data_IF_692646554589
#
_entry.id   IF_692646554589
#
_cell.length_a   1.000
_cell.length_b   1.000
_cell.length_c   1.000
_cell.angle_alpha   90.00
_cell.angle_beta   90.00
_cell.angle_gamma   90.00
#
_symmetry.space_group_name_H-M   'P 1'
#
loop_
_entity.id
_entity.type
_entity.pdbx_description
1 polymer ?
#
# COMPACT_ATOMS: atom_id res chain seq x y z
N UNK A 1 -43.53 47.86 -13.74
CA UNK A 1 -42.66 48.08 -13.60
C UNK A 1 -42.43 48.17 -12.01
N UNK A 2 -41.52 47.00 -11.60
CA UNK A 2 -41.30 46.08 -10.43
C UNK A 2 -40.59 46.85 -9.44
N UNK A 3 -41.31 46.87 -8.74
CA UNK A 3 -40.56 46.94 -7.29
C UNK A 3 -40.04 46.24 -6.13
N UNK A 4 -38.67 46.51 -5.58
CA UNK A 4 -37.52 45.53 -5.45
C UNK A 4 -37.88 45.19 -4.08
N UNK A 5 -37.24 43.47 -3.92
CA UNK A 5 -37.75 42.79 -2.82
C UNK A 5 -36.63 43.25 -1.79
N UNK A 6 -36.96 43.47 -0.26
CA UNK A 6 -35.94 44.07 0.55
C UNK A 6 -36.18 42.51 1.50
N UNK A 7 -35.15 41.74 1.24
CA UNK A 7 -34.93 40.70 2.35
C UNK A 7 -34.28 41.09 3.85
N UNK A 8 -34.90 40.58 5.16
CA UNK A 8 -34.24 41.10 6.41
C UNK A 8 -33.01 39.74 6.56
N UNK A 9 -32.12 40.11 7.30
CA UNK A 9 -31.08 39.25 7.85
C UNK A 9 -31.75 39.07 9.12
N UNK A 10 -31.79 37.85 9.48
CA UNK A 10 -32.16 37.08 10.88
C UNK A 10 -30.65 36.58 10.75
N UNK A 11 -29.93 37.57 11.95
CA UNK A 11 -28.92 37.32 12.86
C UNK A 11 -29.11 36.12 13.92
N UNK A 12 -28.50 34.79 13.78
CA UNK A 12 -28.39 33.76 14.71
C UNK A 12 -27.33 34.26 15.92
N UNK A 13 -27.83 34.65 17.10
CA UNK A 13 -26.83 34.52 18.36
C UNK A 13 -26.72 33.16 18.83
N UNK A 14 -25.10 32.45 18.79
CA UNK A 14 -24.64 31.77 19.26
C UNK A 14 -24.55 31.89 20.57
N UNK A 15 -25.40 31.06 21.58
CA UNK A 15 -25.12 30.82 22.74
C UNK A 15 -23.74 30.12 23.27
N UNK A 16 -22.64 30.89 24.28
CA UNK A 16 -21.81 30.27 24.41
C UNK A 16 -21.83 29.75 25.73
N UNK A 17 -22.44 27.92 25.82
CA UNK A 17 -22.13 27.23 27.17
C UNK A 17 -20.77 27.09 27.53
N UNK A 18 -20.34 27.37 28.41
CA UNK A 18 -18.69 26.92 28.74
C UNK A 18 -18.32 25.48 28.66
N UNK A 19 -16.72 25.85 28.56
CA UNK A 19 -16.18 24.32 28.72
C UNK A 19 -15.12 24.96 29.83
N UNK A 20 -15.76 23.88 30.85
CA UNK A 20 -15.14 23.56 32.43
C UNK A 20 -13.52 23.30 31.91
N UNK A 21 -12.71 23.57 32.11
CA UNK A 21 -11.76 23.55 32.11
C UNK A 21 -11.44 22.29 33.18
N UNK A 22 -11.01 21.16 32.92
CA UNK A 22 -10.24 19.90 33.42
C UNK A 22 -8.85 20.36 33.12
N UNK A 23 -8.27 19.73 34.38
CA UNK A 23 -7.18 19.90 33.99
C UNK A 23 -6.04 18.62 33.55
N UNK A 24 -5.10 18.82 32.56
CA UNK A 24 -4.65 17.59 31.75
C UNK A 24 -3.67 17.05 32.94
N UNK A 25 -3.34 16.56 33.80
CA UNK A 25 -2.49 15.66 34.40
C UNK A 25 -3.35 14.66 35.85
N UNK A 26 -3.23 13.42 35.00
CA UNK A 26 -2.63 12.12 35.81
C UNK A 26 -3.64 10.84 34.83
N UNK A 27 -2.95 10.42 33.61
CA UNK A 27 -3.12 9.61 32.86
C UNK A 27 -1.82 8.47 33.34
N UNK A 28 -2.17 7.37 33.72
CA UNK A 28 -0.93 6.76 34.47
C UNK A 28 -0.10 6.19 32.97
N UNK A 29 1.01 6.74 33.10
CA UNK A 29 2.42 6.62 31.92
C UNK A 29 2.72 4.70 31.98
N UNK A 30 2.06 4.02 31.40
CA UNK A 30 1.96 2.74 30.99
C UNK A 30 3.89 2.75 30.84
N UNK A 31 4.38 2.17 30.74
CA UNK A 31 5.67 2.29 30.06
C UNK A 31 5.80 1.25 28.94
N UNK A 32 5.18 2.38 27.68
CA UNK A 32 4.97 1.95 26.30
C UNK A 32 6.77 1.58 26.03
N UNK A 33 7.33 0.29 26.06
CA UNK A 33 8.33 0.05 25.06
C UNK A 33 8.52 1.07 24.09
N UNK A 34 9.26 1.30 23.91
CA UNK A 34 10.51 1.86 22.40
C UNK A 34 9.85 0.74 21.47
N UNK A 35 8.96 0.81 20.23
CA UNK A 35 8.19 0.26 19.35
C UNK A 35 10.13 0.39 18.89
N UNK A 36 10.67 -0.82 18.88
CA UNK A 36 12.18 -0.65 18.36
C UNK A 36 11.82 -0.81 16.79
N UNK A 37 11.85 -0.02 16.04
CA UNK A 37 11.94 -0.20 14.72
C UNK A 37 13.07 -1.27 14.34
N UNK A 38 13.06 -2.36 14.49
CA UNK A 38 13.46 -3.46 13.68
C UNK A 38 13.79 -2.98 12.31
N UNK A 39 14.56 -2.35 12.09
CA UNK A 39 15.06 -2.61 10.51
C UNK A 39 15.12 -3.57 10.01
N UNK A 40 14.78 -4.68 9.55
CA UNK A 40 15.39 -5.75 9.33
C UNK A 40 16.12 -5.68 8.32
N UNK A 41 17.33 -6.41 9.03
CA UNK A 41 18.46 -6.44 7.49
C UNK A 41 17.99 -7.45 6.67
N UNK A 42 18.01 -6.31 5.31
CA UNK A 42 17.23 -7.29 4.63
C UNK A 42 18.02 -8.81 4.22
N UNK A 43 17.46 -9.81 3.91
CA UNK A 43 18.01 -10.69 3.36
C UNK A 43 19.00 -9.94 2.16
N UNK A 44 19.76 -9.96 2.00
CA UNK A 44 20.71 -9.83 0.98
C UNK A 44 20.79 -11.38 0.14
N UNK A 45 19.80 -11.81 -0.70
CA UNK A 45 20.03 -13.12 -1.17
C UNK A 45 19.95 -12.65 -2.84
N UNK A 46 20.48 -11.40 -3.42
CA UNK A 46 20.54 -10.94 -4.34
C UNK A 46 22.17 -11.73 -4.66
N UNK A 47 21.76 -12.64 -5.93
CA UNK A 47 22.84 -12.88 -6.95
C UNK A 47 23.77 -11.79 -7.45
N UNK A 48 25.06 -11.37 -7.50
CA UNK A 48 25.32 -10.40 -7.90
C UNK A 48 25.30 -10.32 -9.35
N UNK A 49 24.51 -9.76 -9.36
CA UNK A 49 24.51 -8.27 -11.01
C UNK A 49 25.82 -8.30 -11.72
N UNK A 50 26.39 -9.10 -12.77
CA UNK A 50 27.71 -8.85 -13.17
C UNK A 50 27.13 -7.76 -14.22
N UNK A 51 27.19 -6.75 -13.88
CA UNK A 51 26.99 -5.08 -14.57
C UNK A 51 27.95 -6.01 -15.95
N UNK A 52 27.24 -5.41 -17.07
CA UNK A 52 28.03 -5.09 -18.64
C UNK A 52 28.96 -4.16 -18.07
N UNK A 53 29.97 -3.98 -18.63
CA UNK A 53 30.85 -2.85 -18.26
C UNK A 53 30.79 -1.36 -19.55
N UNK A 54 29.54 -0.65 -19.08
CA UNK A 54 29.58 0.46 -20.14
C UNK A 54 30.98 1.23 -20.16
N UNK A 55 32.01 1.03 -20.93
CA UNK A 55 33.20 1.98 -20.30
C UNK A 55 32.84 3.15 -21.79
N UNK A 56 32.41 4.41 -20.45
CA UNK A 56 32.12 5.50 -20.79
C UNK A 56 33.17 6.45 -20.59
N UNK A 57 32.99 7.23 -21.66
CA UNK A 57 34.23 8.32 -21.40
C UNK A 57 33.15 9.49 -20.80
N UNK A 58 34.32 10.37 -20.09
CA UNK A 58 33.65 11.54 -19.03
C UNK A 58 33.10 12.69 -20.58
N UNK A 59 32.18 13.57 -20.47
CA UNK A 59 31.76 14.62 -21.38
C UNK A 59 32.88 15.42 -21.91
N UNK A 60 33.06 15.48 -22.93
CA UNK A 60 34.80 16.44 -23.29
C UNK A 60 34.32 17.52 -23.35
N UNK A 61 34.17 18.51 -21.73
CA UNK A 61 33.71 19.58 -21.40
C UNK A 61 34.89 20.34 -21.67
N UNK A 62 35.60 21.24 -22.41
CA UNK A 62 36.52 21.84 -21.66
C UNK A 62 36.62 22.10 -19.72
N UNK A 63 37.60 21.84 -19.12
CA UNK A 63 37.88 21.90 -17.15
C UNK A 63 38.01 23.12 -17.01
N UNK A 64 36.57 24.04 -16.27
CA UNK A 64 36.72 24.96 -15.75
C UNK A 64 36.59 25.20 -14.32
N UNK A 65 36.22 26.29 -13.92
CA UNK A 65 35.99 26.34 -11.93
C UNK A 65 34.85 27.32 -12.48
N UNK A 66 33.64 26.99 -12.43
CA UNK A 66 32.71 27.81 -12.25
C UNK A 66 32.08 27.53 -10.69
N UNK A 67 31.44 28.45 -10.13
CA UNK A 67 31.03 28.24 -9.05
C UNK A 67 29.78 27.82 -9.00
N UNK A 68 29.46 26.99 -7.72
CA UNK A 68 28.40 25.60 -7.49
C UNK A 68 27.20 26.09 -7.47
N UNK A 69 26.06 25.63 -8.00
CA UNK A 69 24.89 26.12 -8.87
C UNK A 69 24.09 26.41 -6.99
N UNK A 70 23.54 27.16 -6.85
CA UNK A 70 23.02 27.80 -5.61
C UNK A 70 21.26 27.10 -5.66
N UNK A 71 21.19 25.71 -5.26
CA UNK A 71 19.36 24.81 -5.15
C UNK A 71 18.72 25.46 -4.17
N UNK A 72 18.89 26.82 -3.71
CA UNK A 72 17.52 27.44 -2.81
C UNK A 72 16.06 27.61 -3.70
N UNK A 73 16.01 26.98 -4.98
CA UNK A 73 14.75 27.72 -5.71
C UNK A 73 14.89 26.36 -6.52
N UNK A 74 13.78 25.43 -6.34
CA UNK A 74 13.72 24.63 -7.01
C UNK A 74 13.17 24.48 -8.47
N UNK A 75 12.11 25.43 -8.78
CA UNK A 75 12.39 26.37 -10.11
C UNK A 75 13.58 26.82 -10.83
N UNK A 76 14.68 26.65 -10.43
CA UNK A 76 16.06 27.25 -11.24
C UNK A 76 16.84 25.53 -11.15
N UNK A 77 16.50 24.66 -10.54
CA UNK A 77 17.29 23.58 -10.21
C UNK A 77 18.32 23.14 -12.13
N UNK A 78 17.37 22.30 -12.24
CA UNK A 78 17.53 21.99 -14.04
C UNK A 78 18.38 23.30 -14.99
N UNK A 79 18.43 24.78 -15.11
CA UNK A 79 19.56 25.91 -15.79
C UNK A 79 20.23 25.91 -14.86
N UNK A 80 20.55 26.02 -13.39
CA UNK A 80 21.54 26.27 -12.67
C UNK A 80 23.01 25.28 -12.78
N UNK A 81 22.21 23.92 -12.77
CA UNK A 81 22.85 22.55 -13.04
C UNK A 81 23.55 22.55 -14.21
N UNK A 82 22.74 23.07 -15.47
CA UNK A 82 22.99 23.39 -17.04
C UNK A 82 24.25 23.95 -17.16
N UNK A 83 24.31 25.26 -16.40
CA UNK A 83 24.81 26.07 -16.62
C UNK A 83 26.26 25.83 -15.76
N UNK A 84 26.22 24.85 -14.91
CA UNK A 84 27.42 24.86 -14.21
C UNK A 84 28.21 23.43 -15.06
N UNK A 85 27.46 22.49 -15.58
CA UNK A 85 27.74 21.85 -16.22
C UNK A 85 28.85 22.15 -18.00
N UNK A 86 28.37 22.80 -18.32
CA UNK A 86 28.64 22.95 -19.53
C UNK A 86 29.55 24.31 -19.33
N UNK A 87 30.36 24.92 -18.08
CA UNK A 87 30.93 25.81 -17.52
C UNK A 87 31.96 24.69 -17.17
N UNK A 88 32.01 23.77 -17.36
CA UNK A 88 33.59 22.94 -17.40
C UNK A 88 33.44 21.96 -15.61
N UNK A 89 32.37 22.42 -14.94
CA UNK A 89 32.44 22.19 -13.48
C UNK A 89 32.48 20.38 -13.39
N UNK A 90 33.18 20.33 -11.90
CA UNK A 90 33.10 18.79 -11.59
C UNK A 90 32.16 18.36 -11.20
N UNK A 91 31.90 17.16 -11.65
CA UNK A 91 30.52 16.17 -11.27
C UNK A 91 30.26 15.69 -10.07
N UNK A 92 31.84 14.93 -9.42
CA UNK A 92 31.93 14.83 -8.06
C UNK A 92 31.42 16.03 -7.34
N UNK A 93 31.85 17.02 -7.80
CA UNK A 93 31.48 18.65 -6.86
C UNK A 93 30.22 18.35 -6.92
N UNK A 94 29.51 18.38 -8.07
CA UNK A 94 27.72 18.67 -7.74
C UNK A 94 27.31 17.74 -7.18
N UNK A 95 27.45 15.97 -6.84
CA UNK A 95 27.05 15.04 -6.44
C UNK A 95 27.40 15.89 -4.73
N UNK A 96 28.54 15.80 -4.31
CA UNK A 96 28.43 16.26 -3.03
C UNK A 96 28.17 17.59 -2.62
N UNK A 97 28.09 18.70 -3.44
CA UNK A 97 26.60 19.68 -3.23
C UNK A 97 25.06 19.52 -3.07
N UNK A 98 24.98 18.62 -4.14
CA UNK A 98 23.45 18.37 -3.85
C UNK A 98 23.12 17.35 -2.36
N UNK A 99 24.39 16.64 -2.17
CA UNK A 99 23.81 15.17 -0.88
C UNK A 99 23.93 16.21 0.27
N UNK A 100 25.22 16.63 0.42
CA UNK A 100 24.97 18.33 1.36
C UNK A 100 23.52 19.44 1.15
N UNK A 101 23.08 19.21 0.17
CA UNK A 101 21.40 20.20 0.11
C UNK A 101 20.54 19.14 0.91
N UNK A 102 20.13 18.11 0.17
CA UNK A 102 19.15 16.79 0.38
C UNK A 102 18.89 16.93 2.00
N UNK A 103 18.02 17.30 2.57
CA UNK A 103 17.61 17.06 3.94
C UNK A 103 17.49 15.99 4.82
N UNK A 104 17.64 14.48 3.48
CA UNK A 104 16.88 13.46 4.40
C UNK A 104 17.15 12.14 3.49
N UNK A 105 17.51 11.18 4.46
CA UNK A 105 18.03 10.10 4.08
C UNK A 105 19.55 9.75 3.56
N UNK A 106 20.26 9.09 4.18
CA UNK A 106 21.80 8.96 3.96
C UNK A 106 21.72 7.38 2.66
N UNK A 107 20.29 7.03 2.14
CA UNK A 107 20.10 5.78 1.73
C UNK A 107 20.09 5.93 0.02
N UNK A 108 19.30 7.47 0.15
CA UNK A 108 19.26 8.07 -1.14
C UNK A 108 20.03 8.46 -2.14
N UNK A 109 20.12 8.04 -3.54
CA UNK A 109 21.50 7.75 -4.45
C UNK A 109 20.84 9.42 -4.88
N UNK A 110 21.87 10.54 -4.43
CA UNK A 110 21.89 11.64 -5.29
C UNK A 110 21.70 11.60 -6.68
N UNK A 111 22.54 10.51 -7.29
CA UNK A 111 22.45 10.47 -8.80
C UNK A 111 23.37 9.77 -9.08
N UNK A 112 23.48 9.33 -10.23
CA UNK A 112 23.87 8.26 -11.23
C UNK A 112 24.65 8.88 -12.45
N UNK A 113 26.04 8.25 -12.56
CA UNK A 113 26.48 8.58 -13.87
C UNK A 113 26.46 7.20 -14.79
N UNK A 114 26.30 7.49 -15.78
CA UNK A 114 26.12 6.27 -16.54
C UNK A 114 25.97 6.51 -18.22
N UNK A 115 26.37 5.91 -19.26
CA UNK A 115 25.95 6.18 -20.35
C UNK A 115 24.61 5.36 -20.95
N UNK A 116 23.29 6.72 -20.70
CA UNK A 116 21.86 6.39 -20.61
C UNK A 116 21.54 6.06 -22.47
N UNK A 117 22.78 6.89 -23.26
CA UNK A 117 21.99 6.53 -24.73
C UNK A 117 22.96 6.00 -25.97
N UNK A 118 23.85 5.19 -24.76
CA UNK A 118 24.70 4.44 -25.78
C UNK A 118 25.82 5.28 -27.18
N UNK A 119 25.97 6.35 -26.47
CA UNK A 119 27.00 7.21 -27.28
C UNK A 119 28.41 7.27 -26.89
N UNK A 120 28.60 6.32 -25.83
CA UNK A 120 30.04 6.09 -25.26
C UNK A 120 30.46 7.28 -24.15
N UNK A 121 29.28 8.34 -24.04
CA UNK A 121 30.02 9.25 -22.71
C UNK A 121 28.71 9.27 -22.02
N UNK A 122 29.56 9.78 -20.52
CA UNK A 122 28.92 9.42 -19.61
C UNK A 122 27.91 10.72 -19.07
N UNK A 123 26.79 10.31 -19.27
CA UNK A 123 25.22 11.46 -18.82
C UNK A 123 25.46 11.03 -17.54
N UNK A 124 23.99 12.22 -17.00
CA UNK A 124 23.68 12.47 -15.60
C UNK A 124 22.47 12.41 -15.22
N UNK A 125 21.92 11.08 -14.24
CA UNK A 125 20.74 11.46 -13.66
C UNK A 125 20.88 12.17 -12.26
N UNK A 126 20.22 13.11 -11.83
CA UNK A 126 19.78 13.44 -10.63
C UNK A 126 18.63 13.77 -9.80
N UNK A 127 18.43 13.18 -8.84
CA UNK A 127 17.24 13.44 -7.89
C UNK A 127 17.60 14.74 -6.85
N UNK A 128 16.95 15.79 -7.13
CA UNK A 128 17.29 16.94 -5.93
C UNK A 128 15.85 17.23 -4.88
N UNK A 129 15.81 17.50 -3.89
CA UNK A 129 14.53 17.25 -2.72
C UNK A 129 15.05 18.74 -2.12
N UNK A 130 13.99 19.47 -2.14
CA UNK A 130 13.75 20.01 -1.00
C UNK A 130 12.65 20.24 -0.01
N UNK A 131 13.55 20.42 1.36
CA UNK A 131 12.62 20.11 2.21
C UNK A 131 11.36 20.97 3.00
N UNK A 132 10.07 20.88 3.79
CA UNK A 132 9.43 21.80 3.57
C UNK A 132 9.98 22.94 4.51
N UNK A 133 9.34 24.20 3.94
CA UNK A 133 9.36 25.18 5.10
C UNK A 133 8.90 26.32 5.51
N UNK A 134 8.81 27.55 6.47
CA UNK A 134 8.07 28.29 6.70
C UNK A 134 6.99 29.04 5.35
N UNK A 135 7.73 28.69 4.55
CA UNK A 135 7.04 29.37 2.66
C UNK A 135 6.44 27.85 2.02
N UNK A 136 7.31 26.89 2.20
CA UNK A 136 6.72 26.16 1.27
C UNK A 136 5.80 24.43 2.21
N UNK A 137 5.18 24.95 2.35
CA UNK A 137 4.43 24.17 3.51
C UNK A 137 4.47 22.05 3.45
N UNK A 138 4.77 21.82 1.56
CA UNK A 138 5.41 20.36 1.26
C UNK A 138 6.96 20.33 0.46
N UNK A 139 7.32 19.21 1.30
CA UNK A 139 8.19 18.97 0.37
C UNK A 139 8.36 18.69 -1.24
N UNK A 140 9.40 18.89 -2.41
CA UNK A 140 9.32 19.31 -3.43
C UNK A 140 10.33 18.49 -4.01
N UNK A 141 10.51 17.87 -5.22
CA UNK A 141 11.66 17.72 -5.84
C UNK A 141 11.54 17.16 -7.18
N UNK A 142 12.79 16.93 -8.05
CA UNK A 142 12.89 17.09 -9.41
C UNK A 142 13.80 15.98 -9.72
N UNK A 143 13.17 14.90 -10.58
CA UNK A 143 14.13 14.01 -11.82
C UNK A 143 14.80 14.82 -12.60
N UNK A 144 16.39 15.03 -12.81
CA UNK A 144 16.23 15.74 -14.11
C UNK A 144 17.84 15.18 -14.65
N UNK A 145 17.54 14.60 -15.57
CA UNK A 145 18.73 13.68 -16.81
C UNK A 145 19.19 14.43 -17.52
N UNK A 146 20.67 14.55 -18.14
CA UNK A 146 21.49 15.49 -18.39
C UNK A 146 22.49 14.69 -19.71
N UNK A 147 21.67 14.89 -20.81
CA UNK A 147 22.81 13.66 -21.95
C UNK A 147 24.24 14.53 -21.85
N UNK A 148 24.81 13.77 -22.53
CA UNK A 148 26.17 14.70 -23.55
C UNK A 148 25.99 14.25 -24.47
N UNK A 149 26.40 15.49 -25.46
CA UNK A 149 25.87 15.58 -26.90
C UNK A 149 26.74 16.78 -26.99
N UNK A 150 27.52 16.11 -28.22
CA UNK A 150 28.17 17.17 -29.19
C UNK A 150 29.25 18.06 -28.17
N UNK A 151 29.81 17.66 -27.15
CA UNK A 151 31.07 18.52 -26.18
C UNK A 151 30.04 19.30 -25.39
N UNK A 152 29.01 19.25 -25.15
CA UNK A 152 27.99 19.53 -24.55
C UNK A 152 26.99 18.98 -23.42
N UNK A 153 26.98 19.13 -21.96
CA UNK A 153 25.45 18.58 -21.54
C UNK A 153 24.28 18.84 -22.02
N UNK A 154 23.22 18.26 -22.32
CA UNK A 154 21.99 18.76 -22.76
C UNK A 154 20.77 18.15 -22.05
N UNK A 155 19.92 18.70 -21.40
CA UNK A 155 18.61 18.65 -20.50
C UNK A 155 17.65 17.91 -21.39
N UNK A 156 17.89 16.51 -21.11
CA UNK A 156 17.08 14.95 -22.17
C UNK A 156 15.77 14.89 -21.07
N UNK A 157 15.07 15.22 -19.79
CA UNK A 157 14.39 14.58 -19.11
C UNK A 157 14.20 15.85 -17.62
N UNK A 158 13.25 16.24 -17.34
CA UNK A 158 13.53 17.60 -16.51
C UNK A 158 11.78 17.34 -16.11
N UNK A 159 11.92 17.09 -15.14
CA UNK A 159 10.21 17.20 -14.02
C UNK A 159 10.02 18.70 -13.70
N UNK A 160 8.78 18.62 -13.57
CA UNK A 160 8.42 20.38 -12.22
C UNK A 160 8.62 19.62 -10.92
N UNK A 161 9.00 20.58 -10.16
CA UNK A 161 9.24 20.00 -8.66
C UNK A 161 8.30 20.36 -8.47
N UNK A 162 7.11 19.26 -7.96
CA UNK A 162 6.04 18.68 -7.67
C UNK A 162 5.86 18.53 -6.35
N UNK A 163 4.98 18.63 -5.49
CA UNK A 163 4.26 18.19 -4.11
C UNK A 163 3.51 17.14 -4.29
N UNK A 164 2.93 17.39 -5.46
CA UNK A 164 1.53 16.50 -5.50
C UNK A 164 2.47 14.74 -6.30
N UNK A 165 2.88 14.69 -6.76
CA UNK A 165 3.26 13.75 -7.55
C UNK A 165 4.26 12.33 -6.61
N UNK A 166 4.70 12.74 -5.41
CA UNK A 166 5.59 12.76 -4.43
C UNK A 166 7.04 13.17 -4.32
N UNK A 167 7.89 12.53 -3.86
CA UNK A 167 9.72 12.81 -3.45
C UNK A 167 9.87 11.47 -4.58
N UNK A 168 10.77 11.94 -5.84
CA UNK A 168 11.52 11.57 -6.87
C UNK A 168 12.61 10.65 -5.79
N UNK A 169 12.57 8.92 -6.13
CA UNK A 169 13.96 8.34 -5.90
C UNK A 169 14.37 7.96 -7.19
N UNK A 170 15.81 7.53 -7.18
CA UNK A 170 16.70 7.15 -8.12
C UNK A 170 16.90 5.80 -7.67
N UNK A 171 16.38 4.27 -7.44
CA UNK A 171 16.54 3.17 -7.00
C UNK A 171 17.41 2.30 -8.00
N UNK A 172 17.70 2.43 -8.48
CA UNK A 172 18.85 1.74 -9.61
C UNK A 172 19.06 2.10 -10.96
N UNK A 173 20.13 1.74 -11.74
CA UNK A 173 20.72 1.98 -12.58
C UNK A 173 20.98 0.81 -13.79
N UNK A 174 20.45 -0.38 -14.79
CA UNK A 174 21.05 -1.00 -15.12
C UNK A 174 20.31 -1.61 -16.18
N UNK A 175 20.93 -2.75 -17.00
CA UNK A 175 19.87 -3.08 -18.05
C UNK A 175 18.35 -3.99 -17.20
N UNK A 176 17.74 -3.31 -17.72
CA UNK A 176 15.75 -4.12 -16.96
C UNK A 176 15.83 -5.12 -17.61
N UNK A 177 15.58 -4.80 -19.44
CA UNK A 177 14.95 -5.19 -20.74
C UNK A 177 15.82 -6.68 -20.54
N UNK A 178 17.05 -6.40 -20.87
CA UNK A 178 17.85 -7.54 -20.93
C UNK A 178 18.75 -7.62 -22.55
N UNK A 179 18.27 -6.15 -22.75
CA UNK A 179 18.66 -5.83 -24.60
C UNK A 179 19.90 -5.28 -24.56
N UNK A 180 21.23 -5.26 -23.26
CA UNK A 180 21.89 -4.67 -23.71
C UNK A 180 22.45 -3.10 -23.20
N UNK A 181 21.00 -2.66 -23.00
CA UNK A 181 21.21 -1.26 -22.76
C UNK A 181 20.50 -0.58 -21.14
N UNK A 182 21.03 0.50 -20.69
CA UNK A 182 20.68 0.42 -19.14
C UNK A 182 19.78 1.39 -19.49
N UNK A 183 18.59 1.08 -18.27
CA UNK A 183 17.29 1.63 -18.06
C UNK A 183 17.29 2.43 -16.34
N UNK A 184 16.96 3.31 -16.25
CA UNK A 184 16.46 3.88 -14.55
C UNK A 184 15.44 3.47 -13.88
N UNK A 185 15.54 2.79 -12.96
CA UNK A 185 14.05 2.55 -12.20
C UNK A 185 14.14 4.06 -11.21
N UNK A 186 13.00 4.40 -11.40
CA UNK A 186 12.85 5.60 -10.28
C UNK A 186 11.41 5.62 -9.64
N UNK A 187 11.68 6.29 -8.42
CA UNK A 187 9.98 6.03 -7.57
C UNK A 187 9.92 7.32 -7.37
N UNK A 188 8.82 7.94 -7.06
CA UNK A 188 7.48 8.58 -6.69
C UNK A 188 7.22 8.65 -5.12
N UNK A 189 7.62 8.47 -4.54
CA UNK A 189 7.16 8.62 -2.80
C UNK A 189 6.63 9.77 -2.82
N UNK A 190 5.23 8.83 -2.12
CA UNK A 190 4.18 9.87 -1.62
C UNK A 190 3.69 9.53 0.00
N UNK A 191 4.09 10.32 1.36
CA UNK A 191 4.47 10.15 2.66
C UNK A 191 2.96 10.62 3.14
N UNK A 192 2.01 9.76 3.72
CA UNK A 192 1.11 10.79 4.87
C UNK A 192 1.58 10.54 6.29
N UNK A 193 0.77 10.95 7.46
CA UNK A 193 1.50 10.85 8.72
C UNK A 193 1.95 9.50 9.11
N UNK A 194 1.53 8.49 8.27
CA UNK A 194 1.44 6.78 8.89
C UNK A 194 1.92 6.07 7.72
N UNK A 195 2.22 6.41 6.81
CA UNK A 195 1.85 4.97 5.36
C UNK A 195 2.62 6.28 4.47
N UNK A 196 3.65 4.98 3.76
CA UNK A 196 3.95 5.69 2.28
C UNK A 196 3.31 4.87 0.77
N UNK A 197 3.65 6.02 -0.17
CA UNK A 197 3.42 4.67 -1.32
C UNK A 197 4.26 5.52 -1.96
N UNK A 198 4.34 4.37 -3.19
CA UNK A 198 5.26 4.92 -4.51
C UNK A 198 4.81 4.69 -5.88
N UNK A 199 4.81 5.42 -6.74
CA UNK A 199 4.86 4.71 -7.51
C UNK A 199 6.05 5.01 -8.84
N UNK A 200 6.09 3.58 -9.49
CA UNK A 200 7.05 3.14 -9.89
C UNK A 200 7.70 3.46 -11.18
N UNK A 201 8.31 3.89 -12.08
CA UNK A 201 8.64 4.12 -13.44
C UNK A 201 10.14 3.59 -14.00
N UNK A 202 9.79 2.93 -15.06
CA UNK A 202 11.42 2.68 -15.88
C UNK A 202 11.42 3.39 -16.80
N UNK A 203 12.56 4.31 -16.65
CA UNK A 203 12.90 5.46 -17.90
C UNK A 203 14.00 5.04 -18.57
N UNK A 204 13.71 4.30 -20.42
CA UNK A 204 14.49 4.43 -21.18
C UNK A 204 14.68 5.36 -22.18
N UNK A 205 15.52 5.90 -22.51
CA UNK A 205 16.26 6.37 -23.95
C UNK A 205 15.56 5.72 -25.20
N UNK A 206 14.96 6.36 -26.23
CA UNK A 206 14.55 5.93 -27.14
C UNK A 206 14.28 6.34 -28.32
N UNK A 207 15.61 7.01 -28.53
CA UNK A 207 16.63 7.91 -29.81
C UNK A 207 16.34 9.44 -29.48
N UNK A 208 15.05 9.54 -28.82
CA UNK A 208 14.71 10.93 -28.71
C UNK A 208 14.21 11.68 -27.60
N UNK A 209 13.88 10.85 -26.69
CA UNK A 209 13.66 10.92 -25.51
C UNK A 209 13.39 10.09 -23.86
N UNK A 210 13.34 10.20 -22.78
CA UNK A 210 13.03 8.88 -22.26
C UNK A 210 11.28 8.67 -22.21
N UNK A 211 11.38 7.43 -22.36
CA UNK A 211 9.92 6.60 -22.02
C UNK A 211 9.86 5.85 -21.04
N UNK A 212 8.45 6.01 -20.47
CA UNK A 212 8.27 5.40 -18.88
C UNK A 212 7.90 4.02 -20.01
N UNK A 213 8.64 2.75 -19.53
CA UNK A 213 8.07 1.14 -19.91
C UNK A 213 7.45 0.58 -18.49
N UNK A 214 7.19 1.43 -17.47
CA UNK A 214 6.32 0.56 -16.37
C UNK A 214 5.11 1.04 -16.90
N UNK A 215 3.31 -0.27 -16.34
CA UNK A 215 2.74 -0.20 -16.83
C UNK A 215 1.96 -0.65 -15.58
N UNK A 216 0.52 0.28 -15.49
CA UNK A 216 -0.20 0.26 -14.11
C UNK A 216 0.46 1.11 -13.07
N UNK A 217 -0.25 0.85 -12.30
CA UNK A 217 -0.35 0.99 -10.25
C UNK A 217 0.72 0.94 -9.49
N UNK A 218 1.43 1.15 -8.65
CA UNK A 218 2.25 0.87 -7.76
C UNK A 218 1.72 1.61 -6.47
N UNK A 219 1.31 2.38 -6.48
CA UNK A 219 0.72 3.41 -5.85
C UNK A 219 -0.24 3.80 -4.61
N UNK A 220 -0.58 2.42 -4.91
CA UNK A 220 -1.72 1.86 -4.12
C UNK A 220 -1.20 0.48 -3.02
N UNK A 221 -0.21 0.34 -3.02
CA UNK A 221 0.72 -0.68 -2.22
C UNK A 221 1.21 0.19 -1.00
N UNK A 222 0.77 0.08 0.19
CA UNK A 222 1.44 0.67 1.51
C UNK A 222 2.23 0.42 2.34
N UNK A 223 3.13 1.03 2.31
CA UNK A 223 4.48 0.97 2.84
C UNK A 223 5.35 -0.02 2.59
N UNK A 224 5.56 0.38 1.01
CA UNK A 224 6.12 -0.89 0.02
C UNK A 224 7.72 -1.20 0.53
N UNK A 225 7.87 -2.63 0.11
CA UNK A 225 9.39 -2.45 0.19
C UNK A 225 9.33 -3.81 -1.35
N UNK A 226 11.08 -3.05 -2.05
CA UNK A 226 11.15 -3.20 -3.17
C UNK A 226 12.46 -3.92 -3.42
N UNK A 227 12.19 -5.17 -3.92
CA UNK A 227 12.85 -6.85 -4.34
C UNK A 227 13.12 -6.49 -5.59
N UNK A 228 14.36 -6.92 -5.71
CA UNK A 228 14.91 -6.77 -7.56
C UNK A 228 15.22 -8.34 -7.94
N UNK A 229 14.55 -8.99 -8.71
CA UNK A 229 15.44 -10.05 -9.18
C UNK A 229 15.59 -10.37 -10.33
N UNK A 230 17.32 -10.73 -10.50
CA UNK A 230 17.73 -10.85 -12.00
C UNK A 230 19.09 -10.71 -11.59
N UNK A 231 19.91 -10.87 -13.30
CA UNK A 231 18.94 -10.74 -14.16
C UNK A 231 18.22 -12.28 -14.35
N UNK A 232 17.15 -12.57 -15.21
CA UNK A 232 16.48 -13.74 -15.65
C UNK A 232 16.92 -14.30 -16.01
N UNK A 233 16.16 -15.83 -17.08
CA UNK A 233 16.70 -16.17 -18.09
C UNK A 233 16.89 -15.40 -19.09
N UNK A 234 15.94 -14.34 -19.69
CA UNK A 234 15.99 -13.69 -20.95
C UNK A 234 16.95 -12.38 -20.28
N UNK A 235 17.60 -12.47 -19.53
CA UNK A 235 18.71 -11.22 -19.27
C UNK A 235 17.61 -9.73 -18.34
N UNK A 236 16.53 -9.86 -18.56
CA UNK A 236 15.46 -8.98 -17.82
C UNK A 236 15.59 -9.05 -16.24
N UNK A 237 15.28 -8.36 -15.63
CA UNK A 237 14.76 -8.10 -14.30
C UNK A 237 13.57 -8.15 -13.91
N UNK A 238 13.18 -9.04 -13.33
CA UNK A 238 11.67 -8.79 -12.03
C UNK A 238 11.64 -7.60 -11.00
N UNK A 239 11.03 -6.72 -10.86
CA UNK A 239 10.93 -6.07 -9.92
C UNK A 239 9.85 -6.61 -9.14
N UNK A 240 9.69 -6.59 -7.77
CA UNK A 240 8.64 -7.38 -6.53
C UNK A 240 8.26 -5.84 -6.13
N UNK A 241 7.23 -5.50 -5.46
CA UNK A 241 6.77 -4.53 -4.65
C UNK A 241 5.70 -5.47 -3.34
N UNK A 242 6.15 -5.05 -2.46
CA UNK A 242 5.67 -5.76 -1.42
C UNK A 242 4.66 -4.94 -0.44
N UNK A 243 3.66 -4.84 -0.52
CA UNK A 243 2.86 -3.94 0.78
C UNK A 243 2.67 -4.23 1.94
N UNK A 244 3.48 -3.82 2.99
CA UNK A 244 3.73 -4.16 4.16
C UNK A 244 2.53 -3.93 4.91
N UNK A 245 1.52 -2.78 4.65
CA UNK A 245 0.65 -2.65 5.19
C UNK A 245 0.31 -1.02 6.18
N UNK A 246 -0.60 -0.60 6.62
CA UNK A 246 -0.63 0.56 6.91
C UNK A 246 -0.37 0.78 8.62
N UNK A 247 0.32 2.22 8.74
CA UNK A 247 0.76 2.83 10.03
C UNK A 247 -0.28 3.09 10.31
N UNK A 248 -1.32 3.02 10.33
CA UNK A 248 -2.99 3.94 11.28
C UNK A 248 -3.08 2.23 12.11
N UNK A 249 -3.55 2.69 13.45
CA UNK A 249 -4.48 1.84 14.51
C UNK A 249 -5.58 1.42 13.93
N UNK A 250 -6.41 2.56 12.90
CA UNK A 250 -7.63 2.57 12.97
C UNK A 250 -7.57 1.57 11.83
N UNK A 251 -6.34 1.43 10.64
CA UNK A 251 -6.42 0.81 9.45
C UNK A 251 -6.82 -1.17 10.12
N UNK A 252 -6.45 -1.64 11.09
CA UNK A 252 -6.57 -3.15 11.70
C UNK A 252 -5.00 -3.66 11.22
N UNK A 253 -5.47 -4.96 11.26
CA UNK A 253 -4.30 -5.61 10.81
C UNK A 253 -4.55 -5.93 9.09
N UNK A 254 -2.93 -5.34 8.78
CA UNK A 254 -2.98 -5.74 7.26
C UNK A 254 -2.51 -7.04 6.89
N UNK A 255 -2.72 -7.27 5.81
CA UNK A 255 -2.63 -8.92 5.14
C UNK A 255 -1.10 -8.20 4.23
N UNK A 256 -0.28 -8.76 3.76
CA UNK A 256 0.50 -8.07 2.83
C UNK A 256 0.58 -8.68 1.41
N UNK A 257 0.51 -7.48 0.25
CA UNK A 257 0.42 -8.41 -1.32
C UNK A 257 1.79 -8.30 -1.52
N UNK A 258 1.92 -8.72 -2.57
CA UNK A 258 3.31 -8.67 -3.60
C UNK A 258 2.75 -8.69 -4.64
N UNK A 259 2.98 -7.63 -5.49
CA UNK A 259 2.85 -7.59 -6.95
C UNK A 259 4.43 -8.00 -7.62
N UNK A 260 4.33 -8.55 -8.65
CA UNK A 260 5.59 -8.31 -9.81
C UNK A 260 5.32 -8.00 -10.66
N UNK A 261 6.51 -7.22 -11.11
CA UNK A 261 6.36 -6.90 -12.78
C UNK A 261 7.67 -7.75 -13.49
N UNK A 262 7.58 -7.76 -14.57
CA UNK A 262 8.70 -8.43 -15.23
C UNK A 262 7.94 -7.62 -17.09
N UNK A 263 9.50 -8.07 -17.49
CA UNK A 263 9.48 -7.33 -19.04
C UNK A 263 8.55 -8.37 -19.75
N UNK A 264 7.52 -7.60 -20.53
CA UNK A 264 7.07 -8.48 -21.53
C UNK A 264 7.43 -7.47 -23.42
N UNK A 265 8.69 -8.49 -24.07
CA UNK A 265 9.09 -8.05 -25.41
C UNK A 265 8.10 -7.36 -26.31
N UNK A 266 6.73 -8.53 -26.09
CA UNK A 266 5.91 -7.88 -27.47
C UNK A 266 4.95 -6.68 -27.16
N UNK A 267 4.60 -6.09 -26.22
CA UNK A 267 4.16 -5.06 -25.63
C UNK A 267 5.59 -4.02 -25.76
N UNK A 268 6.54 -4.33 -25.34
CA UNK A 268 7.70 -3.58 -24.96
C UNK A 268 7.15 -2.74 -23.99
N UNK A 269 6.92 -3.84 -22.55
CA UNK A 269 6.55 -2.65 -21.15
C UNK A 269 6.82 -3.52 -20.12
N UNK A 270 6.81 -3.18 -19.20
CA UNK A 270 6.65 -3.90 -17.50
C UNK A 270 5.06 -4.16 -17.15
N UNK A 271 4.75 -5.01 -17.42
CA UNK A 271 3.14 -5.46 -16.69
C UNK A 271 3.67 -6.25 -15.57
N UNK A 272 2.66 -6.80 -14.94
CA UNK A 272 1.72 -7.14 -13.68
C UNK A 272 2.02 -8.16 -14.05
N UNK A 273 2.77 -9.28 -13.60
CA UNK A 273 3.10 -10.63 -14.29
C UNK A 273 1.93 -11.83 -13.08
N UNK A 274 2.34 -11.13 -11.80
CA UNK A 274 2.01 -12.05 -10.11
C UNK A 274 1.41 -11.05 -9.64
N UNK A 275 0.18 -11.17 -8.80
CA UNK A 275 -0.29 -10.67 -7.61
C UNK A 275 -0.34 -11.66 -6.37
N UNK A 276 0.20 -11.79 -5.36
CA UNK A 276 -0.31 -12.92 -4.31
C UNK A 276 -0.32 -12.31 -3.26
N UNK A 277 -1.39 -12.68 -2.31
CA UNK A 277 -1.25 -12.34 -0.98
C UNK A 277 -1.06 -13.61 -0.10
N UNK A 278 -0.34 -12.78 0.92
CA UNK A 278 0.52 -13.95 1.88
C UNK A 278 -0.76 -14.64 2.60
N UNK A 279 0.10 -15.52 3.18
CA UNK A 279 -0.72 -16.32 4.10
C UNK A 279 -1.55 -15.89 5.37
N UNK A 280 -2.85 -16.18 5.66
CA UNK A 280 -3.30 -15.13 7.04
C UNK A 280 -2.49 -15.30 8.18
N UNK A 281 -1.91 -14.41 8.60
CA UNK A 281 -1.30 -14.60 9.94
C UNK A 281 -2.62 -14.35 11.04
N UNK A 282 -3.32 -13.63 10.64
CA UNK A 282 -4.44 -13.06 11.79
C UNK A 282 -5.84 -14.00 11.03
N UNK A 283 -6.50 -14.11 12.65
CA UNK A 283 -7.63 -14.29 12.41
C UNK A 283 -8.98 -14.21 11.41
N UNK A 284 -9.24 -12.94 11.57
CA UNK A 284 -9.87 -12.38 10.78
C UNK A 284 -9.78 -12.19 9.07
N UNK A 285 -8.34 -12.49 8.79
CA UNK A 285 -8.36 -12.78 7.10
C UNK A 285 -8.09 -14.46 6.98
N UNK A 286 -8.37 -15.59 8.07
CA UNK A 286 -8.52 -16.77 7.88
C UNK A 286 -10.27 -17.11 6.81
N UNK A 287 -10.80 -15.68 8.07
CA UNK A 287 -12.29 -15.82 8.08
C UNK A 287 -12.42 -15.54 6.93
N UNK A 288 -12.14 -14.45 6.06
CA UNK A 288 -11.69 -13.51 4.86
C UNK A 288 -12.05 -14.78 3.98
N UNK A 289 -10.79 -15.56 3.78
CA UNK A 289 -10.77 -16.42 2.73
C UNK A 289 -11.80 -17.83 2.70
N UNK A 290 -12.43 -17.87 4.05
CA UNK A 290 -13.70 -18.93 4.17
C UNK A 290 -14.63 -18.70 3.71
N UNK A 291 -14.77 -17.18 3.97
CA UNK A 291 -15.88 -16.29 3.08
C UNK A 291 -15.91 -16.13 1.89
N UNK A 292 -14.71 -15.97 0.95
CA UNK A 292 -14.05 -15.91 -0.19
C UNK A 292 -14.94 -17.02 -0.59
N UNK A 293 -14.26 -18.35 -0.09
CA UNK A 293 -14.36 -19.52 -1.34
C UNK A 293 -15.96 -20.14 -0.79
N UNK A 294 -16.59 -19.78 0.40
CA UNK A 294 -17.92 -20.24 -0.12
C UNK A 294 -18.70 -19.05 -0.67
N UNK A 295 -18.37 -17.55 -1.13
CA UNK A 295 -19.17 -16.92 -2.36
C UNK A 295 -19.03 -17.32 -3.52
N UNK A 296 -17.43 -18.33 -3.74
CA UNK A 296 -17.07 -18.72 -4.99
C UNK A 296 -17.84 -20.13 -5.00
N UNK A 297 -18.65 -20.82 -3.78
CA UNK A 297 -19.57 -22.30 -4.20
C UNK A 297 -18.22 -23.65 -4.08
N UNK A 298 -17.07 -22.91 -3.55
CA UNK A 298 -16.21 -23.84 -2.78
C UNK A 298 -16.07 -24.47 -1.18
N UNK A 299 -17.60 -25.04 -0.92
CA UNK A 299 -18.05 -25.21 0.21
C UNK A 299 -16.74 -26.19 0.93
N UNK A 300 -16.07 -26.71 0.42
CA UNK A 300 -15.05 -27.77 1.09
C UNK A 300 -14.01 -27.27 1.52
N UNK A 301 -13.49 -25.72 1.21
CA UNK A 301 -12.72 -24.71 1.07
C UNK A 301 -13.05 -24.22 2.12
N UNK A 302 -14.17 -23.77 1.81
CA UNK A 302 -14.64 -22.86 2.99
C UNK A 302 -15.27 -23.43 4.60
N UNK A 303 -15.41 -24.63 4.16
CA UNK A 303 -15.99 -25.51 5.53
C UNK A 303 -14.32 -25.65 6.54
N UNK A 304 -12.98 -26.32 5.26
CA UNK A 304 -11.74 -26.34 6.28
C UNK A 304 -11.31 -25.00 6.68
N UNK A 305 -11.46 -23.69 6.34
CA UNK A 305 -11.37 -22.27 6.27
C UNK A 305 -12.09 -21.66 7.46
N UNK A 306 -13.41 -22.11 8.01
CA UNK A 306 -14.09 -21.94 9.34
C UNK A 306 -13.31 -22.31 10.11
N UNK A 307 -13.44 -23.75 9.89
CA UNK A 307 -12.44 -24.79 11.20
C UNK A 307 -11.39 -24.37 11.86
N UNK A 308 -10.48 -23.50 10.79
CA UNK A 308 -8.81 -23.11 11.17
C UNK A 308 -9.38 -22.03 11.83
N UNK A 309 -10.18 -21.22 11.44
CA UNK A 309 -11.21 -20.12 12.11
C UNK A 309 -11.33 -20.36 13.60
N UNK A 310 -12.18 -21.15 13.96
CA UNK A 310 -12.46 -21.69 15.54
C UNK A 310 -11.47 -22.24 15.50
N UNK A 311 -10.50 -23.58 15.71
CA UNK A 311 -9.69 -23.82 16.30
C UNK A 311 -8.16 -23.96 15.90
N UNK A 312 -7.63 -23.19 14.67
CA UNK A 312 -5.78 -22.46 15.19
C UNK A 312 -5.53 -21.55 16.21
N UNK A 313 -4.66 -22.43 16.60
CA UNK A 313 -4.38 -21.64 17.93
C UNK A 313 -2.97 -21.16 17.45
N UNK A 314 -2.69 -21.08 16.16
CA UNK A 314 -1.32 -20.11 15.71
C UNK A 314 -2.09 -18.71 15.39
N UNK A 315 -3.08 -18.60 14.93
CA UNK A 315 -3.76 -17.17 14.20
C UNK A 315 -3.58 -15.99 15.62
N UNK A 316 -3.33 -14.76 14.98
CA UNK A 316 -3.23 -14.04 15.71
C UNK A 316 -4.35 -13.35 16.30
N UNK A 317 -5.11 -12.76 17.15
CA UNK A 317 -6.41 -12.25 17.53
C UNK A 317 -6.62 -10.63 17.11
N UNK A 318 -5.18 -10.02 16.55
CA UNK A 318 -5.03 -8.89 16.72
C UNK A 318 -5.49 -8.17 17.97
N UNK A 319 -5.50 -6.76 18.35
CA UNK A 319 -6.04 -5.78 19.66
C UNK A 319 -7.28 -6.26 20.26
N UNK A 320 -7.85 -7.36 19.63
CA UNK A 320 -8.81 -7.55 20.22
C UNK A 320 -9.05 -8.92 21.17
N UNK A 321 -8.01 -9.66 20.79
CA UNK A 321 -7.15 -10.51 22.01
C UNK A 321 -8.47 -11.65 22.20
N UNK A 322 -8.76 -12.01 23.38
CA UNK A 322 -10.03 -13.75 23.68
C UNK A 322 -11.22 -12.92 23.19
N UNK A 323 -11.41 -12.17 22.98
CA UNK A 323 -12.83 -11.42 22.85
C UNK A 323 -13.07 -11.37 21.31
N UNK A 324 -11.90 -11.00 21.02
CA UNK A 324 -12.00 -10.76 19.19
C UNK A 324 -12.14 -12.38 18.90
N UNK A 325 -11.17 -13.07 19.37
CA UNK A 325 -10.99 -14.71 19.20
C UNK A 325 -12.69 -15.24 19.01
N UNK A 326 -13.42 -15.13 20.35
CA UNK A 326 -14.28 -15.51 20.77
C UNK A 326 -15.58 -14.85 19.60
N UNK A 327 -15.74 -13.84 19.43
CA UNK A 327 -16.98 -13.09 18.38
C UNK A 327 -16.45 -14.12 16.87
N UNK A 328 -15.14 -14.46 16.52
CA UNK A 328 -14.77 -14.82 15.11
C UNK A 328 -15.43 -16.28 15.12
N UNK A 329 -14.73 -16.95 16.14
CA UNK A 329 -15.21 -18.13 16.57
C UNK A 329 -16.66 -18.36 16.32
N UNK A 330 -17.36 -17.87 17.15
CA UNK A 330 -19.21 -17.75 17.00
C UNK A 330 -19.84 -17.24 15.54
N UNK A 331 -19.17 -16.39 14.71
CA UNK A 331 -19.48 -16.33 13.53
C UNK A 331 -18.92 -17.18 12.51
N UNK A 332 -17.76 -18.17 12.80
CA UNK A 332 -17.20 -19.25 11.92
C UNK A 332 -18.16 -20.30 12.06
N UNK A 333 -18.64 -20.77 13.30
CA UNK A 333 -19.33 -21.50 13.64
C UNK A 333 -21.05 -21.44 13.13
N UNK A 334 -21.59 -19.95 13.40
CA UNK A 334 -22.78 -19.78 12.13
C UNK A 334 -22.25 -20.21 10.54
N UNK A 335 -21.29 -19.66 10.50
CA UNK A 335 -21.41 -19.54 8.30
C UNK A 335 -20.68 -21.13 8.23
N UNK A 336 -20.60 -21.90 9.29
CA UNK A 336 -20.14 -23.33 8.85
C UNK A 336 -21.36 -24.02 9.22
N UNK A 337 -22.56 -23.51 9.66
CA UNK A 337 -24.08 -24.48 10.48
C UNK A 337 -24.75 -24.02 8.57
N UNK A 338 -24.77 -22.77 8.24
CA UNK A 338 -25.20 -22.36 6.97
C UNK A 338 -24.93 -23.44 5.92
N UNK A 339 -23.55 -23.99 5.74
CA UNK A 339 -23.18 -24.43 4.89
C UNK A 339 -23.82 -25.92 4.91
N UNK A 340 -23.61 -26.34 6.42
CA UNK A 340 -24.13 -27.55 6.71
C UNK A 340 -25.76 -28.13 6.26
N UNK A 341 -26.06 -26.74 6.57
CA UNK A 341 -28.29 -26.49 5.68
C UNK A 341 -27.87 -26.83 4.18
N UNK A 342 -27.53 -25.99 3.90
CA UNK A 342 -27.00 -26.36 1.89
C UNK A 342 -26.71 -27.47 1.79
N UNK A 343 -26.13 -28.35 2.23
CA UNK A 343 -25.19 -29.44 2.02
C UNK A 343 -26.15 -30.36 2.16
N UNK A 344 -27.32 -30.05 2.82
CA UNK A 344 -28.57 -30.84 3.53
C UNK A 344 -27.53 -31.58 4.83
N UNK A 345 -26.82 -31.61 5.08
CA UNK A 345 -26.09 -31.82 6.75
C UNK A 345 -26.90 -31.43 8.14
N UNK A 346 -28.21 -31.88 7.94
CA UNK A 346 -28.96 -31.39 9.06
C UNK A 346 -28.58 -31.43 10.48
N UNK A 347 -28.38 -32.84 10.74
CA UNK A 347 -27.26 -33.43 12.07
C UNK A 347 -26.09 -32.49 12.31
N UNK A 348 -25.44 -32.37 11.34
CA UNK A 348 -24.04 -31.19 11.45
C UNK A 348 -25.03 -29.77 12.03
N UNK A 349 -25.22 -29.39 11.36
CA UNK A 349 -26.33 -27.95 11.51
C UNK A 349 -26.44 -27.90 12.86
N UNK A 350 -27.47 -28.73 13.44
CA UNK A 350 -27.89 -28.90 14.93
C UNK A 350 -27.04 -29.31 15.86
N UNK A 351 -26.13 -29.96 15.82
CA UNK A 351 -25.33 -30.18 16.37
C UNK A 351 -24.01 -28.70 16.41
N UNK A 352 -23.96 -28.37 15.19
CA UNK A 352 -22.97 -26.63 16.16
C UNK A 352 -23.79 -25.65 16.51
N UNK A 353 -25.36 -25.87 16.66
CA UNK A 353 -26.23 -25.19 17.31
C UNK A 353 -25.92 -24.99 19.08
N UNK A 354 -25.94 -26.54 19.13
CA UNK A 354 -26.17 -26.71 20.06
C UNK A 354 -24.33 -26.97 20.78
N UNK A 355 -23.10 -26.59 20.21
CA UNK A 355 -22.43 -26.07 20.02
C UNK A 355 -22.36 -24.56 20.70
N UNK A 356 -22.91 -24.00 19.83
CA UNK A 356 -22.82 -22.68 19.41
C UNK A 356 -23.84 -22.03 21.43
N UNK A 357 -24.56 -22.91 21.67
CA UNK A 357 -25.21 -22.61 22.92
C UNK A 357 -24.35 -22.92 24.39
N UNK A 358 -23.72 -24.09 23.67
CA UNK A 358 -22.91 -24.19 25.23
C UNK A 358 -21.62 -23.49 25.17
N UNK A 359 -21.04 -23.22 24.27
CA UNK A 359 -20.10 -22.23 24.25
C UNK A 359 -20.20 -21.08 24.46
N UNK A 360 -21.30 -20.49 24.23
CA UNK A 360 -22.57 -19.27 24.83
C UNK A 360 -23.47 -19.10 24.97
N UNK A 361 -23.92 -19.36 26.49
CA UNK A 361 -24.91 -18.83 26.90
C UNK A 361 -25.35 -17.56 26.88
N UNK A 362 -26.73 -17.34 27.64
CA UNK A 362 -27.38 -16.07 27.54
C UNK A 362 -26.51 -14.96 28.46
N UNK A 363 -25.79 -15.23 29.48
CA UNK A 363 -24.63 -14.27 30.12
C UNK A 363 -23.33 -13.93 29.54
N UNK A 364 -23.14 -14.88 28.75
CA UNK A 364 -22.20 -14.18 26.97
C UNK A 364 -22.13 -13.03 26.49
N UNK A 365 -21.23 -12.20 26.19
CA UNK A 365 -21.30 -11.70 25.15
C UNK A 365 -21.48 -11.48 23.93
N UNK A 366 -21.28 -12.61 23.77
CA UNK A 366 -21.43 -13.34 22.39
C UNK A 366 -22.53 -14.15 22.31
N UNK A 367 -23.47 -14.16 23.25
CA UNK A 367 -25.12 -14.49 22.79
C UNK A 367 -25.63 -14.48 21.46
N UNK A 368 -25.44 -13.28 20.71
CA UNK A 368 -26.04 -12.54 19.89
C UNK A 368 -26.17 -13.68 18.73
N UNK A 369 -24.56 -14.25 18.77
CA UNK A 369 -24.33 -15.62 17.64
C UNK A 369 -25.33 -16.60 17.70
N UNK A 370 -25.48 -16.96 19.06
CA UNK A 370 -26.55 -17.92 19.17
C UNK A 370 -28.02 -17.67 18.60
N UNK A 371 -28.37 -16.17 19.37
CA UNK A 371 -29.81 -16.26 18.82
C UNK A 371 -29.82 -15.55 17.13
N UNK A 372 -28.90 -15.41 16.34
CA UNK A 372 -28.48 -15.15 15.29
C UNK A 372 -29.08 -16.73 14.54
N UNK A 373 -28.16 -17.15 14.75
CA UNK A 373 -28.04 -19.07 13.89
C UNK A 373 -29.57 -19.62 14.69
N UNK A 374 -30.09 -19.33 16.09
CA UNK A 374 -31.42 -19.62 16.34
C UNK A 374 -32.25 -19.65 15.15
N UNK A 375 -32.32 -18.20 14.49
CA UNK A 375 -33.33 -17.72 13.79
C UNK A 375 -33.23 -18.22 12.16
N UNK A 376 -31.99 -18.05 12.29
CA UNK A 376 -32.10 -19.51 11.04
C UNK A 376 -32.51 -20.50 10.75
N UNK A 377 -32.23 -21.18 11.31
CA UNK A 377 -32.33 -22.21 12.11
C UNK A 377 -33.88 -22.69 12.03
N UNK A 378 -34.62 -21.99 13.32
CA UNK A 378 -35.89 -21.93 13.40
C UNK A 378 -36.66 -21.83 11.80
N UNK A 379 -36.36 -21.22 11.23
CA UNK A 379 -37.19 -20.18 9.94
C UNK A 379 -36.67 -21.99 8.77
N UNK A 380 -35.75 -21.97 9.00
CA UNK A 380 -35.49 -23.13 7.79
C UNK A 380 -35.93 -24.45 8.25
N UNK A 381 -36.07 -24.47 9.57
CA UNK A 381 -37.24 -25.84 10.39
C UNK A 381 -38.85 -25.95 9.45
N UNK A 382 -38.94 -24.45 9.52
CA UNK A 382 -40.51 -24.39 8.99
C UNK A 382 -40.73 -25.20 7.51
N UNK A 383 -39.86 -24.83 6.49
CA UNK A 383 -40.25 -24.93 4.98
C UNK A 383 -39.10 -25.45 4.15
N UNK A 384 -37.87 -25.99 4.61
CA UNK A 384 -36.99 -26.23 4.51
C UNK A 384 -36.29 -25.13 3.23
N UNK A 385 -36.57 -23.65 3.39
CA UNK A 385 -36.01 -22.68 2.71
C UNK A 385 -34.55 -21.86 3.04
N UNK A 386 -33.70 -22.36 2.59
CA UNK A 386 -32.84 -22.13 2.65
C UNK A 386 -32.04 -20.34 2.36
N UNK A 387 -32.96 -19.98 1.27
CA UNK A 387 -33.00 -18.01 1.53
C UNK A 387 -33.79 -17.58 2.47
N UNK A 388 -35.02 -18.18 3.09
CA UNK A 388 -36.02 -17.66 3.92
C UNK A 388 -35.45 -17.50 4.94
N UNK A 389 -34.19 -18.77 5.50
CA UNK A 389 -33.78 -19.41 6.87
C UNK A 389 -32.72 -17.62 6.59
N UNK A 390 -31.88 -17.71 5.94
CA UNK A 390 -30.54 -16.54 5.44
C UNK A 390 -31.11 -15.36 5.64
N UNK A 391 -32.53 -14.48 5.25
CA UNK A 391 -33.08 -13.82 5.17
C UNK A 391 -33.72 -13.18 6.77
N UNK A 392 -33.90 -14.45 7.48
CA UNK A 392 -34.15 -13.97 9.09
C UNK A 392 -32.76 -14.22 9.79
N UNK A 393 -31.88 -14.64 9.44
CA UNK A 393 -30.63 -14.61 9.81
C UNK A 393 -29.96 -13.05 9.75
N UNK A 394 -29.88 -12.18 8.17
CA UNK A 394 -29.58 -11.12 7.82
C UNK A 394 -30.18 -10.36 8.78
N UNK A 395 -31.58 -10.27 9.09
CA UNK A 395 -32.60 -9.39 9.28
C UNK A 395 -32.82 -9.32 10.63
N UNK A 396 -32.08 -10.57 11.37
CA UNK A 396 -31.79 -10.36 13.15
C UNK A 396 -29.94 -9.74 12.84
N UNK A 397 -29.26 -9.96 12.31
CA UNK A 397 -27.61 -8.84 11.97
C UNK A 397 -28.41 -7.31 11.81
N UNK A 398 -29.31 -6.80 11.19
CA UNK A 398 -29.89 -5.51 11.03
C UNK A 398 -30.25 -4.78 12.01
N UNK A 399 -31.06 -5.86 12.89
CA UNK A 399 -32.33 -5.43 14.48
C UNK A 399 -30.64 -5.41 15.48
N UNK A 400 -29.28 -6.09 15.37
CA UNK A 400 -28.46 -6.14 16.45
C UNK A 400 -27.24 -6.40 15.71
N UNK A 401 -26.93 -4.66 15.33
CA UNK A 401 -25.63 -4.28 15.05
C UNK A 401 -24.46 -4.26 15.61
N UNK A 402 -24.72 -3.58 16.52
CA UNK A 402 -23.84 -3.71 18.15
C UNK A 402 -22.99 -5.01 18.72
N UNK A 403 -24.16 -6.22 18.60
CA UNK A 403 -23.61 -7.35 18.88
C UNK A 403 -23.02 -8.13 17.38
N UNK A 404 -23.44 -7.85 16.34
CA UNK A 404 -23.01 -8.76 15.44
C UNK A 404 -22.42 -8.24 14.37
N UNK A 405 -22.51 -6.90 13.92
CA UNK A 405 -21.88 -6.56 13.01
C UNK A 405 -20.44 -5.61 13.39
N UNK A 406 -20.44 -4.50 14.06
CA UNK A 406 -19.38 -4.07 14.80
C UNK A 406 -18.58 -5.29 15.68
N UNK A 407 -18.73 -5.99 16.21
CA UNK A 407 -17.65 -6.84 16.48
C UNK A 407 -16.99 -7.51 15.29
N UNK A 408 -17.27 -7.64 14.21
CA UNK A 408 -16.27 -8.05 13.29
C UNK A 408 -15.89 -6.56 12.17
N UNK A 409 -15.76 -5.33 12.71
CA UNK A 409 -15.00 -4.34 12.58
C UNK A 409 -13.31 -4.64 12.69
N UNK A 410 -13.03 -4.92 11.83
CA UNK A 410 -11.19 -5.00 12.42
C UNK A 410 -10.60 -3.53 11.34
N UNK A 411 -11.10 -2.32 11.24
CA UNK A 411 -10.60 -1.21 10.94
C UNK A 411 -10.64 -1.19 9.18
N UNK A 412 -10.16 0.08 8.57
CA UNK A 412 -10.52 0.28 7.39
C UNK A 412 -10.11 -0.53 6.19
N UNK A 413 -8.85 -1.26 6.47
CA UNK A 413 -7.78 -1.72 5.69
C UNK A 413 -8.82 -3.37 5.74
N UNK A 414 -9.67 -3.65 6.40
CA UNK A 414 -9.85 -4.59 6.49
C UNK A 414 -11.75 -4.80 6.03
N UNK A 415 -12.30 -5.99 5.53
CA UNK A 415 -13.73 -6.23 5.14
C UNK A 415 -14.67 -5.16 6.30
N UNK A 416 -15.40 -4.87 5.93
CA UNK A 416 -16.75 -4.23 6.10
C UNK A 416 -17.75 -5.29 6.11
N UNK A 417 -18.62 -6.04 7.25
CA UNK A 417 -19.60 -6.79 7.17
C UNK A 417 -20.51 -5.36 6.91
N UNK A 418 -21.84 -6.28 6.20
CA UNK A 418 -23.00 -5.77 6.38
C UNK A 418 -24.24 -6.90 6.31
N UNK A 419 -25.20 -6.31 6.79
CA UNK A 419 -26.55 -7.59 6.78
C UNK A 419 -26.39 -8.76 5.72
N UNK A 420 -26.43 -8.12 4.87
CA UNK A 420 -26.37 -9.02 3.73
C UNK A 420 -25.25 -9.51 3.78
N UNK A 421 -24.19 -9.40 4.02
CA UNK A 421 -22.99 -10.49 4.06
C UNK A 421 -22.93 -11.81 5.25
N UNK A 422 -24.00 -11.69 6.28
CA UNK A 422 -24.24 -12.96 7.25
C UNK A 422 -24.66 -14.15 6.75
N UNK A 423 -25.61 -13.41 5.48
CA UNK A 423 -25.45 -15.03 5.21
C UNK A 423 -26.00 -14.87 3.17
N UNK A 424 -25.02 -14.84 2.52
CA UNK A 424 -25.29 -14.28 0.92
C UNK A 424 -25.71 -15.17 0.33
N UNK A 425 -26.71 -15.84 0.66
CA UNK A 425 -27.74 -17.58 -0.16
C UNK A 425 -28.98 -16.75 -0.77
N UNK A 426 -29.01 -15.51 -0.59
CA UNK A 426 -30.24 -14.40 -1.29
C UNK A 426 -29.54 -14.34 -2.58
N UNK A 427 -28.56 -14.15 -3.26
CA UNK A 427 -28.30 -13.92 -4.41
C UNK A 427 -28.36 -15.17 -5.43
N UNK A 428 -29.45 -15.21 -5.85
CA UNK A 428 -29.83 -16.35 -7.51
C UNK A 428 -30.25 -15.48 -8.33
#
# INVERSE_FOLDING_TARGET
>A
MKLRKIFPMIAIALLASGCNTLNPSTLPISPGNPATIVIGDQPQTQAPYTAPTFSAQVCPIPPGSPDLPILNNPNTWAPDIHAYLNAGGFVSSLLDHIQASNSTEPSANAGEILDLNEDGFEDLALVLTQAPSEITALPSGSLLIFLCSDEAFQAAYVTSPASEAGLPKLQASRDFTGDGRPELLTLWESCGAHTCFIQAEILKWDGSGFENLWQGRSDDLPSPDIELQGPLADGSTAISITARGIGSAGAGPYREIRRTWTWHPESGRFELSEETLADPKYRIHALHDADQAALEGDYETASKGYLRVMEDGTLDDWSSGEDGRATLRAYAAFRQIVIDVRNGNTTNAEAGLDFLRAAYPPESPHYAYVGLTERFWETYQIDGDLREACLAAQGFALNNPEDILEPLYYGYANRTYLAADICPFDNG
#
